data_IF_145957853169
#
_entry.id   IF_145957853169
#
_cell.length_a   1.000
_cell.length_b   1.000
_cell.length_c   1.000
_cell.angle_alpha   90.00
_cell.angle_beta   90.00
_cell.angle_gamma   90.00
#
_symmetry.space_group_name_H-M   'P 1'
#
loop_
_entity.id
_entity.type
_entity.pdbx_description
1 polymer ?
#
# COMPACT_ATOMS: atom_id res chain seq x y z
N UNK A 1 28.83 2.39 -0.59
CA UNK A 1 27.65 1.83 -0.99
C UNK A 1 26.83 3.10 -2.04
N UNK A 2 26.53 3.55 -3.11
CA UNK A 2 25.91 4.41 -3.43
C UNK A 2 24.73 5.19 -3.01
N UNK A 3 23.50 4.06 -3.39
CA UNK A 3 21.98 4.29 -3.01
C UNK A 3 21.55 2.75 -2.76
N UNK A 4 20.66 2.37 -1.63
CA UNK A 4 19.86 1.19 -1.64
C UNK A 4 18.83 1.97 -1.28
N UNK A 5 17.69 0.71 -1.70
CA UNK A 5 16.25 0.98 -1.10
C UNK A 5 16.29 0.23 0.26
N UNK A 6 14.95 1.02 0.93
CA UNK A 6 14.56 0.41 1.86
C UNK A 6 13.71 -0.46 2.14
N UNK A 7 13.92 -1.58 3.27
CA UNK A 7 12.61 -2.30 3.07
C UNK A 7 11.22 -1.95 3.24
N UNK A 8 9.88 -1.90 2.64
CA UNK A 8 8.31 -0.78 2.74
C UNK A 8 8.11 -0.99 4.02
N UNK A 9 8.19 -2.35 4.98
CA UNK A 9 7.60 -2.83 5.85
C UNK A 9 8.06 -1.38 6.91
N UNK A 10 9.33 -0.97 6.82
CA UNK A 10 9.38 -0.17 8.20
C UNK A 10 8.93 1.44 7.54
N UNK A 11 8.62 1.47 6.49
CA UNK A 11 8.47 3.03 6.20
C UNK A 11 7.49 4.03 7.29
N UNK A 12 7.32 3.61 7.93
CA UNK A 12 6.25 4.10 9.35
C UNK A 12 6.98 3.83 10.45
N UNK A 13 8.03 2.99 10.25
CA UNK A 13 9.04 2.91 11.69
C UNK A 13 10.48 4.17 11.77
N UNK A 14 9.63 5.25 11.76
CA UNK A 14 10.67 6.71 12.17
C UNK A 14 11.24 6.59 12.32
N UNK A 15 11.58 5.94 13.88
CA UNK A 15 12.65 5.97 15.07
C UNK A 15 13.92 4.96 14.25
N UNK A 16 13.19 3.92 13.48
CA UNK A 16 14.27 3.05 12.37
C UNK A 16 15.29 3.63 11.16
N UNK A 17 14.23 4.68 10.48
CA UNK A 17 14.28 5.54 9.50
C UNK A 17 15.56 6.72 10.09
N UNK A 18 15.47 7.16 10.77
CA UNK A 18 16.59 8.02 11.83
C UNK A 18 17.34 7.98 11.54
N UNK A 19 17.84 6.36 12.57
CA UNK A 19 19.07 5.79 12.99
C UNK A 19 19.56 4.93 11.48
N UNK A 20 19.08 4.87 10.68
CA UNK A 20 19.53 4.81 9.37
C UNK A 20 20.21 5.42 8.72
N UNK A 21 19.39 6.30 8.41
CA UNK A 21 19.82 7.62 8.03
C UNK A 21 21.76 8.49 8.74
N UNK A 22 21.51 8.34 9.86
CA UNK A 22 22.77 8.53 10.86
C UNK A 22 23.77 7.77 10.48
N UNK A 23 23.71 6.60 10.59
CA UNK A 23 24.68 5.55 11.04
C UNK A 23 24.48 5.15 9.26
N UNK A 24 24.31 5.82 8.36
CA UNK A 24 24.74 5.37 6.54
C UNK A 24 24.76 6.12 6.00
N UNK A 25 26.63 5.15 5.39
CA UNK A 25 27.41 5.99 4.44
C UNK A 25 26.41 6.08 3.00
N UNK A 26 25.15 5.35 2.87
CA UNK A 26 24.95 5.61 1.92
C UNK A 26 23.14 5.88 1.51
N UNK A 27 23.16 6.88 0.17
CA UNK A 27 21.88 7.43 0.35
C UNK A 27 20.72 6.68 -0.09
N UNK A 28 19.80 6.66 0.87
CA UNK A 28 18.82 5.77 1.50
C UNK A 28 17.12 6.09 0.30
N UNK A 29 17.07 5.28 -0.29
CA UNK A 29 15.87 5.45 -1.42
C UNK A 29 14.51 4.58 -0.93
N UNK A 30 13.59 5.54 -0.42
CA UNK A 30 12.37 4.96 -0.41
C UNK A 30 11.11 4.34 -1.61
N UNK A 31 10.37 3.40 -0.82
CA UNK A 31 9.10 3.29 -1.79
C UNK A 31 7.79 4.10 -1.84
N UNK A 32 7.57 4.93 -2.48
CA UNK A 32 6.11 5.81 -1.65
C UNK A 32 4.70 5.15 -2.33
N UNK A 33 4.52 4.03 -2.98
CA UNK A 33 3.32 3.47 -3.42
C UNK A 33 3.14 1.74 -3.01
N UNK A 34 3.86 1.54 -1.66
CA UNK A 34 4.08 0.04 -2.15
C UNK A 34 2.46 -0.22 -1.61
N UNK A 35 2.31 -1.41 -2.15
CA UNK A 35 1.02 -1.74 -2.24
C UNK A 35 0.87 -3.27 -0.82
N UNK A 36 1.87 -3.99 -0.93
CA UNK A 36 2.08 -4.47 0.42
C UNK A 36 1.61 -4.34 1.95
N UNK A 37 0.95 -4.76 2.56
CA UNK A 37 0.59 -4.98 3.59
C UNK A 37 1.82 -5.33 4.62
N UNK A 38 2.25 -4.23 6.05
CA UNK A 38 3.39 -4.51 6.42
C UNK A 38 3.67 -6.06 6.89
N UNK A 39 4.65 -6.57 6.94
CA UNK A 39 5.10 -8.00 7.18
C UNK A 39 3.84 -8.79 6.86
N UNK A 40 3.80 -8.51 5.46
CA UNK A 40 2.98 -9.94 4.95
C UNK A 40 3.58 -11.17 4.77
N UNK A 41 3.13 -12.11 5.64
CA UNK A 41 3.53 -13.20 5.87
C UNK A 41 3.74 -13.95 3.92
N UNK A 42 3.10 -13.40 3.36
CA UNK A 42 2.93 -14.47 1.60
C UNK A 42 3.49 -13.36 0.47
N UNK A 43 4.57 -12.16 0.99
CA UNK A 43 5.10 -11.70 0.15
C UNK A 43 5.83 -11.79 -0.49
N UNK A 44 6.91 -12.99 -0.19
CA UNK A 44 8.09 -13.84 -0.56
C UNK A 44 7.31 -14.53 -1.83
N UNK A 45 6.15 -15.07 -1.30
CA UNK A 45 5.77 -16.27 -2.20
C UNK A 45 4.96 -15.62 -3.49
N UNK A 46 4.80 -14.35 -3.14
CA UNK A 46 3.93 -13.72 -3.95
C UNK A 46 4.97 -13.19 -5.13
N UNK A 47 5.85 -12.75 -4.88
CA UNK A 47 6.99 -11.97 -5.40
C UNK A 47 7.57 -13.67 -6.21
N UNK A 48 8.15 -14.50 -5.43
CA UNK A 48 8.33 -15.89 -6.47
C UNK A 48 7.31 -15.85 -7.31
N UNK A 49 6.04 -16.35 -7.03
CA UNK A 49 4.96 -16.80 -8.35
C UNK A 49 4.81 -15.38 -9.33
N UNK A 50 5.13 -14.61 -9.15
CA UNK A 50 5.13 -13.41 -9.98
C UNK A 50 6.38 -13.20 -11.36
N UNK A 51 7.59 -13.68 -10.03
CA UNK A 51 9.05 -14.03 -11.05
C UNK A 51 8.72 -14.72 -12.12
N UNK A 52 7.79 -15.95 -11.62
CA UNK A 52 7.84 -16.90 -12.68
C UNK A 52 6.94 -17.41 -13.73
N UNK A 53 5.96 -16.46 -12.85
CA UNK A 53 4.67 -16.27 -14.13
C UNK A 53 5.09 -15.99 -15.62
N UNK A 54 5.16 -17.15 -16.69
CA UNK A 54 5.83 -17.01 -17.77
C UNK A 54 4.22 -16.95 -18.94
N UNK A 55 3.90 -15.91 -18.61
CA UNK A 55 2.65 -15.35 -19.54
C UNK A 55 1.23 -15.70 -19.92
N UNK A 56 1.50 -16.81 -18.90
CA UNK A 56 0.09 -17.75 -19.20
C UNK A 56 -0.60 -17.60 -17.48
N UNK A 57 -1.51 -16.09 -17.27
CA UNK A 57 -1.70 -15.38 -16.19
C UNK A 57 -2.59 -16.48 -15.50
N UNK A 58 -1.85 -17.02 -14.69
CA UNK A 58 -2.39 -17.73 -13.49
C UNK A 58 -2.61 -16.45 -12.38
N UNK A 59 -4.15 -16.27 -12.39
CA UNK A 59 -4.40 -14.92 -11.44
C UNK A 59 -3.93 -15.30 -10.09
N UNK A 60 -3.49 -15.02 -9.61
CA UNK A 60 -2.13 -15.26 -8.46
C UNK A 60 -3.06 -15.67 -7.21
N UNK A 61 -3.27 -16.31 -6.85
CA UNK A 61 -3.77 -17.36 -5.45
C UNK A 61 -3.69 -15.88 -4.31
N UNK A 62 -2.18 -15.52 -4.12
CA UNK A 62 -1.89 -14.81 -2.91
C UNK A 62 -2.55 -13.04 -2.96
N UNK A 63 -2.59 -13.00 -4.74
CA UNK A 63 -2.93 -11.55 -4.84
C UNK A 63 -4.95 -11.70 -4.77
N UNK A 64 -5.67 -12.56 -4.79
CA UNK A 64 -6.88 -12.53 -4.62
C UNK A 64 -7.46 -12.59 -3.21
N UNK A 65 -6.56 -13.31 -2.32
CA UNK A 65 -6.21 -13.88 -1.07
C UNK A 65 -6.09 -12.40 -0.43
N UNK A 66 -5.43 -11.70 -0.78
CA UNK A 66 -5.28 -10.08 -0.19
C UNK A 66 -5.91 -9.09 -0.65
N UNK A 67 -6.93 -9.39 -1.87
CA UNK A 67 -7.93 -8.33 -2.36
C UNK A 67 -9.17 -8.67 -1.35
N UNK A 68 -9.52 -10.09 -1.00
CA UNK A 68 -10.55 -10.42 -0.38
C UNK A 68 -10.47 -10.08 1.20
N UNK A 69 -9.60 -10.17 1.54
CA UNK A 69 -9.11 -9.61 3.18
C UNK A 69 -9.10 -8.24 3.36
N UNK A 70 -8.45 -7.39 1.90
CA UNK A 70 -8.96 -5.99 1.98
C UNK A 70 -10.44 -5.69 2.31
N UNK A 71 -11.27 -6.14 1.28
CA UNK A 71 -12.87 -6.00 0.78
C UNK A 71 -13.51 -6.49 2.39
N UNK A 72 -13.05 -7.50 3.67
CA UNK A 72 -13.65 -7.07 4.76
C UNK A 72 -13.11 -6.85 5.43
N UNK A 73 -12.23 -5.80 5.71
CA UNK A 73 -11.81 -5.12 6.68
C UNK A 73 -10.71 -3.92 5.60
N UNK A 74 -11.57 -2.92 5.95
CA UNK A 74 -10.94 -1.59 5.28
C UNK A 74 -9.91 -0.23 5.41
N UNK A 75 -9.80 -1.20 7.21
CA UNK A 75 -8.06 -0.42 7.78
C UNK A 75 -6.92 -1.07 7.12
N UNK A 76 -7.14 -2.29 6.36
CA UNK A 76 -5.57 -2.80 6.11
C UNK A 76 -5.24 -1.67 4.72
N UNK A 77 -6.23 -1.24 4.10
CA UNK A 77 -5.52 -0.04 3.47
C UNK A 77 -4.50 1.14 4.18
N UNK A 78 -5.11 1.19 5.03
CA UNK A 78 -4.04 1.86 5.85
C UNK A 78 -2.65 1.43 6.32
N UNK A 79 -3.28 0.03 6.20
CA UNK A 79 -1.97 -0.50 7.11
C UNK A 79 -0.49 -0.74 5.68
N UNK A 80 -0.99 -0.23 4.51
CA UNK A 80 -0.01 -0.63 3.55
C UNK A 80 0.90 0.26 3.45
N UNK A 81 2.02 0.16 2.90
CA UNK A 81 3.64 0.64 3.35
C UNK A 81 3.52 2.17 2.21
N UNK A 82 2.54 3.03 1.89
CA UNK A 82 2.62 3.93 1.56
C UNK A 82 2.80 5.44 2.08
N UNK A 83 3.25 6.42 1.29
CA UNK A 83 3.46 7.68 1.46
C UNK A 83 2.47 8.50 1.13
N UNK A 84 2.14 9.59 1.47
CA UNK A 84 1.00 10.28 0.91
C UNK A 84 1.99 11.77 0.08
N UNK A 85 1.56 12.38 -0.63
CA UNK A 85 2.34 13.50 -0.68
C UNK A 85 2.42 14.65 0.16
N UNK A 86 1.26 14.82 0.74
CA UNK A 86 1.20 16.10 2.31
C UNK A 86 2.62 15.72 2.93
N UNK A 87 3.04 14.55 3.15
CA UNK A 87 3.60 13.79 4.51
C UNK A 87 5.10 13.62 3.76
N UNK A 88 5.50 13.91 2.46
CA UNK A 88 6.78 13.87 1.82
C UNK A 88 7.58 14.69 2.68
N UNK A 89 7.54 15.68 2.63
CA UNK A 89 8.46 16.60 3.82
C UNK A 89 9.10 16.22 5.05
N UNK A 90 8.45 15.09 5.77
CA UNK A 90 8.52 14.16 6.92
C UNK A 90 10.05 14.03 6.59
N UNK A 91 9.98 13.08 5.59
CA UNK A 91 10.99 12.22 4.99
C UNK A 91 12.08 12.55 4.37
N UNK A 92 11.94 13.90 4.13
CA UNK A 92 13.07 14.98 3.34
C UNK A 92 13.46 15.23 4.43
N UNK A 93 12.63 15.89 5.48
CA UNK A 93 13.33 16.54 6.80
C UNK A 93 14.41 15.83 7.61
N UNK A 94 14.42 14.65 7.32
CA UNK A 94 14.67 13.13 8.00
C UNK A 94 16.17 13.36 7.16
N UNK A 95 16.55 13.75 5.75
CA UNK A 95 17.47 13.53 4.97
C UNK A 95 17.31 12.00 4.21
N UNK A 96 15.97 11.96 3.85
CA UNK A 96 16.29 10.79 2.66
C UNK A 96 15.44 11.65 1.59
N UNK A 97 16.11 11.53 0.41
CA UNK A 97 16.12 12.41 -0.84
C UNK A 97 16.07 12.15 -2.31
N UNK A 98 15.58 10.27 -1.66
CA UNK A 98 15.25 9.47 -3.02
C UNK A 98 14.01 8.63 -3.42
N UNK A 99 13.00 8.93 -3.86
CA UNK A 99 11.97 8.39 -3.36
C UNK A 99 11.26 7.91 -4.89
N UNK A 100 10.86 6.62 -4.80
CA UNK A 100 10.96 5.30 -6.02
C UNK A 100 9.52 5.43 -5.78
N UNK A 101 8.78 5.54 -7.14
CA UNK A 101 7.37 4.67 -7.61
C UNK A 101 7.74 3.40 -7.99
N UNK A 102 6.88 2.39 -7.39
CA UNK A 102 6.57 0.68 -7.49
C UNK A 102 5.83 0.76 -8.70
N UNK A 103 5.86 -0.17 -9.69
CA UNK A 103 5.24 -0.79 -10.71
C UNK A 103 5.55 -0.60 -12.07
N UNK A 104 5.80 -0.84 -12.74
CA UNK A 104 5.79 -0.99 -14.27
C UNK A 104 4.42 -0.95 -14.80
N UNK A 105 3.29 -1.27 -14.65
CA UNK A 105 2.08 -1.38 -14.92
C UNK A 105 1.40 -0.05 -14.81
N UNK A 106 1.97 0.76 -13.49
CA UNK A 106 1.62 1.85 -13.49
C UNK A 106 1.98 2.71 -14.60
N UNK A 107 2.72 2.93 -15.23
CA UNK A 107 3.52 3.64 -16.24
C UNK A 107 2.18 3.50 -17.41
N UNK A 108 2.01 2.12 -17.79
CA UNK A 108 0.87 1.72 -18.63
C UNK A 108 -0.49 2.47 -18.54
N UNK A 109 -1.31 2.15 -17.35
CA UNK A 109 -2.14 1.85 -16.66
C UNK A 109 -2.80 3.38 -15.85
N UNK A 110 -1.96 3.63 -15.20
CA UNK A 110 -1.82 5.03 -14.40
C UNK A 110 -1.37 5.77 -14.93
N UNK A 111 -2.21 7.14 -14.59
CA UNK A 111 -1.55 8.75 -14.58
C UNK A 111 -0.20 9.24 -14.10
N UNK A 112 0.75 8.31 -14.58
CA UNK A 112 1.90 8.99 -14.33
C UNK A 112 2.42 10.73 -13.66
N UNK A 113 2.04 11.30 -14.78
CA UNK A 113 2.31 12.78 -14.61
C UNK A 113 1.47 13.10 -13.52
N UNK A 114 -0.05 13.16 -13.17
CA UNK A 114 -0.45 12.74 -12.35
C UNK A 114 -0.22 12.77 -10.55
N UNK A 115 0.19 11.79 -10.78
CA UNK A 115 1.44 11.21 -9.08
C UNK A 115 1.96 12.26 -9.11
N UNK A 116 3.05 12.62 -9.84
CA UNK A 116 4.34 13.14 -9.97
C UNK A 116 3.84 14.33 -9.61
N UNK A 117 3.17 15.23 -10.08
CA UNK A 117 2.77 16.78 -9.61
C UNK A 117 2.34 16.61 -7.95
N UNK A 118 1.39 15.74 -8.04
CA UNK A 118 1.20 15.49 -6.50
C UNK A 118 2.00 15.57 -5.89
N UNK A 119 3.26 14.94 -5.65
CA UNK A 119 4.21 14.72 -4.60
C UNK A 119 5.25 16.05 -5.25
N UNK A 120 5.31 16.57 -6.58
CA UNK A 120 6.02 18.21 -6.19
C UNK A 120 5.97 19.02 -5.50
N UNK A 121 3.85 19.19 -5.63
CA UNK A 121 2.95 20.59 -5.12
C UNK A 121 2.89 19.89 -3.62
N UNK A 122 3.32 18.60 -3.06
CA UNK A 122 3.08 18.15 -1.68
C UNK A 122 1.94 18.37 -1.34
N UNK A 123 0.76 17.87 -2.35
CA UNK A 123 -0.61 18.10 -2.33
C UNK A 123 -1.63 17.61 -2.98
N UNK A 124 -2.31 16.73 -2.78
CA UNK A 124 -3.80 16.05 -3.37
C UNK A 124 -4.78 16.19 -3.13
N UNK A 125 -6.06 16.35 -3.91
CA UNK A 125 -7.60 16.36 -3.54
C UNK A 125 -8.10 15.20 -4.24
N UNK A 126 -8.38 14.18 -3.50
CA UNK A 126 -9.35 13.38 -4.20
C UNK A 126 -8.71 11.81 -3.16
N UNK A 127 -9.23 10.58 -4.28
CA UNK A 127 -9.09 9.73 -4.02
C UNK A 127 -7.87 8.90 -4.05
N UNK A 128 -6.96 8.71 -2.62
CA UNK A 128 -5.55 8.34 -2.57
C UNK A 128 -5.07 6.75 -3.04
N UNK A 129 -6.18 5.82 -3.24
CA UNK A 129 -6.23 4.53 -3.75
C UNK A 129 -5.93 4.46 -5.13
N UNK A 130 -7.05 5.26 -5.86
CA UNK A 130 -6.72 5.75 -7.54
C UNK A 130 -5.38 6.45 -7.59
N UNK A 131 -4.63 7.32 -7.00
CA UNK A 131 -3.83 8.14 -7.16
C UNK A 131 -2.16 7.50 -7.12
N UNK A 132 -2.27 6.60 -5.77
CA UNK A 132 -1.00 5.30 -5.77
C UNK A 132 -1.39 4.36 -6.45
N UNK A 133 -2.54 4.31 -7.52
CA UNK A 133 -2.83 2.63 -8.27
C UNK A 133 -2.60 1.36 -7.29
N UNK A 134 -3.30 1.57 -5.89
CA UNK A 134 -3.30 0.35 -4.80
C UNK A 134 -4.48 -0.52 -4.77
N UNK A 135 -4.71 -0.71 -6.14
CA UNK A 135 -5.59 -1.57 -6.17
C UNK A 135 -5.20 -3.00 -6.96
N UNK A 136 -6.42 -3.82 -7.36
CA UNK A 136 -5.99 -5.01 -7.73
C UNK A 136 -6.01 -4.97 -9.45
N UNK A 137 -5.43 -5.35 -9.99
CA UNK A 137 -4.86 -5.09 -11.46
C UNK A 137 -6.17 -5.30 -12.38
N UNK A 138 -7.04 -6.24 -11.96
CA UNK A 138 -8.04 -6.73 -12.58
C UNK A 138 -9.82 -5.91 -12.39
N UNK A 139 -9.91 -5.39 -11.05
CA UNK A 139 -11.11 -4.86 -10.52
C UNK A 139 -10.44 -3.57 -10.03
N UNK A 140 -11.13 -2.61 -11.06
CA UNK A 140 -10.81 -0.97 -11.09
C UNK A 140 -12.68 -0.79 -10.44
N UNK A 141 -13.31 -1.54 -10.16
CA UNK A 141 -15.23 -1.26 -10.11
C UNK A 141 -15.61 -1.59 -8.68
N UNK A 142 -14.33 -2.68 -7.90
CA UNK A 142 -14.84 -2.47 -6.63
C UNK A 142 -13.39 -2.35 -5.62
N UNK A 143 -13.33 -1.07 -5.87
CA UNK A 143 -11.93 -0.28 -5.23
C UNK A 143 -12.78 0.82 -4.37
N UNK A 144 -12.65 1.20 -2.90
CA UNK A 144 -12.98 2.18 -2.13
C UNK A 144 -11.63 3.35 -3.14
N UNK A 145 -12.93 4.52 -2.01
CA UNK A 145 -12.54 5.89 -2.35
C UNK A 145 -11.97 6.21 -0.32
N UNK A 146 -10.78 6.40 -0.51
CA UNK A 146 -9.93 7.14 0.88
C UNK A 146 -10.07 8.77 0.20
N UNK A 147 -10.79 9.34 0.70
CA UNK A 147 -10.41 11.02 0.78
C UNK A 147 -8.67 11.35 1.38
N UNK A 148 -8.02 11.57 0.38
CA UNK A 148 -6.34 11.82 1.17
C UNK A 148 -6.60 13.14 2.19
N UNK A 149 -7.50 13.91 1.86
CA UNK A 149 -7.55 15.31 2.78
C UNK A 149 -8.22 14.83 4.06
N UNK A 150 -8.74 13.77 4.43
CA UNK A 150 -9.36 13.52 5.63
C UNK A 150 -8.34 12.55 6.13
N UNK A 151 -6.97 12.51 5.77
CA UNK A 151 -5.79 11.68 5.98
C UNK A 151 -4.92 12.81 6.69
N UNK A 152 -5.45 13.57 7.02
CA UNK A 152 -4.65 15.00 7.21
C UNK A 152 -4.50 14.50 9.41
N UNK A 153 -2.93 14.29 9.41
CA UNK A 153 -2.27 13.85 10.71
C UNK A 153 -2.66 12.48 10.45
N UNK A 154 -2.58 11.72 9.94
CA UNK A 154 -2.64 10.32 10.01
C UNK A 154 -1.17 9.89 10.35
N UNK A 155 -0.51 10.16 9.68
CA UNK A 155 1.45 9.98 9.81
C UNK A 155 1.97 10.46 11.17
N UNK A 156 0.96 11.67 11.79
CA UNK A 156 2.12 12.38 12.97
C UNK A 156 2.23 11.38 14.00
N UNK A 157 1.10 10.57 14.77
CA UNK A 157 1.43 9.52 15.69
C UNK A 157 2.77 8.59 15.36
N UNK A 158 3.14 8.50 14.42
CA UNK A 158 4.14 7.47 13.92
C UNK A 158 5.21 7.96 13.92
N UNK A 159 5.35 9.26 13.06
CA UNK A 159 6.79 10.53 13.23
C UNK A 159 6.97 10.82 14.63
N UNK A 160 5.72 10.98 15.49
CA UNK A 160 6.37 11.53 16.95
C UNK A 160 6.89 10.22 17.86
N UNK A 161 6.66 8.85 17.32
CA UNK A 161 6.69 8.13 18.36
C UNK A 161 5.67 7.67 19.33
N UNK A 162 4.59 8.39 18.91
CA UNK A 162 3.62 8.23 19.86
C UNK A 162 2.68 6.81 19.63
N UNK A 163 3.15 6.12 18.32
CA UNK A 163 2.40 4.65 18.36
C UNK A 163 3.40 4.20 17.42
N UNK A 164 3.34 3.21 17.97
CA UNK A 164 4.43 1.51 16.99
C UNK A 164 3.18 0.29 16.54
N UNK A 165 3.26 0.86 15.15
CA UNK A 165 2.69 -0.22 14.53
C UNK A 165 3.47 -1.83 15.00
N UNK A 166 2.21 -2.43 15.78
CA UNK A 166 2.84 -3.92 16.22
C UNK A 166 1.32 -4.65 15.77
N UNK A 167 0.68 -4.23 14.84
CA UNK A 167 -0.73 -5.37 14.17
C UNK A 167 -1.52 -5.57 14.92
N UNK A 168 -1.71 -5.11 16.48
CA UNK A 168 -2.74 -5.53 16.81
C UNK A 168 -3.79 -4.43 16.91
N UNK A 169 -4.92 -4.82 15.81
CA UNK A 169 -5.43 -3.46 14.99
C UNK A 169 -6.60 -2.89 16.30
N UNK A 170 -7.31 -4.48 16.54
CA UNK A 170 -8.19 -4.31 17.03
C UNK A 170 -8.34 -3.40 18.86
N UNK A 171 -7.05 -3.50 19.11
CA UNK A 171 -6.45 -2.82 20.36
C UNK A 171 -5.90 -1.41 20.09
N UNK A 172 -5.48 -1.45 19.42
CA UNK A 172 -4.77 -0.07 19.09
C UNK A 172 -6.16 0.90 18.36
N UNK A 173 -6.81 0.45 17.02
CA UNK A 173 -7.60 1.37 16.87
C UNK A 173 -7.60 2.54 15.74
N UNK A 174 -6.66 2.86 16.30
CA UNK A 174 -6.00 4.04 15.44
C UNK A 174 -6.36 4.33 13.88
N UNK A 175 -5.65 3.03 13.08
CA UNK A 175 -5.94 3.23 11.85
C UNK A 175 -7.54 2.94 11.30
N UNK A 176 -8.76 2.43 12.23
CA UNK A 176 -9.90 2.65 12.52
C UNK A 176 -10.44 3.88 12.38
N UNK A 177 -10.15 4.80 13.01
CA UNK A 177 -10.56 6.53 13.49
C UNK A 177 -10.30 6.91 12.47
N UNK A 178 -9.23 6.98 11.58
CA UNK A 178 -8.72 7.60 10.06
C UNK A 178 -8.99 7.31 9.33
N UNK A 179 -10.00 6.04 9.14
CA UNK A 179 -10.80 4.50 8.19
C UNK A 179 -12.49 5.82 8.16
N UNK A 180 -12.49 5.72 9.11
CA UNK A 180 -14.24 6.13 9.63
C UNK A 180 -14.24 7.44 9.10
N UNK A 181 -13.36 8.38 9.05
CA UNK A 181 -13.72 9.62 8.64
C UNK A 181 -13.14 9.75 6.80
N UNK A 182 -12.51 8.88 6.56
CA UNK A 182 -11.78 9.30 5.02
C UNK A 182 -12.11 8.28 4.10
N UNK A 183 -12.99 7.05 4.52
CA UNK A 183 -13.61 6.32 3.46
C UNK A 183 -15.13 6.02 3.11
N UNK A 184 -14.87 6.27 1.83
CA UNK A 184 -16.43 5.97 1.28
C UNK A 184 -16.45 4.68 0.38
N UNK A 185 -17.52 3.62 0.87
CA UNK A 185 -17.82 2.34 -0.32
C UNK A 185 -19.00 2.01 0.27
N UNK A 186 -20.15 1.60 -0.32
CA UNK A 186 -21.70 1.49 0.01
C UNK A 186 -21.69 -0.44 0.55
N UNK A 187 -22.17 -0.92 1.75
CA UNK A 187 -22.00 -1.43 2.10
C UNK A 187 -21.73 -3.04 0.86
N UNK A 188 -23.13 -2.55 -0.18
CA UNK A 188 -23.45 -3.81 -1.14
C UNK A 188 -22.20 -3.68 -1.83
N UNK A 189 -21.58 -2.65 -2.31
CA UNK A 189 -20.04 -3.12 -3.44
C UNK A 189 -19.19 -3.34 -2.20
N UNK A 190 -18.82 -3.46 -0.86
CA UNK A 190 -18.18 -4.10 -0.31
C UNK A 190 -18.43 -5.91 -0.76
N UNK A 191 -19.70 -6.13 0.01
CA UNK A 191 -20.28 -8.01 -0.39
C UNK A 191 -19.76 -8.13 -1.93
N UNK A 192 -20.42 -7.75 -2.92
CA UNK A 192 -19.47 -7.63 -4.20
C UNK A 192 -18.23 -7.68 -4.20
N UNK A 193 -17.15 -6.95 -3.95
CA UNK A 193 -15.63 -6.97 -3.84
C UNK A 193 -15.52 -8.42 -2.96
N UNK A 194 -15.82 -8.51 -2.18
CA UNK A 194 -15.23 -9.99 -1.44
C UNK A 194 -16.38 -11.16 -2.20
N UNK A 195 -17.48 -11.37 -2.77
CA UNK A 195 -18.04 -12.15 -3.73
C UNK A 195 -16.95 -12.14 -4.84
N UNK A 196 -16.42 -11.19 -5.47
CA UNK A 196 -15.81 -11.40 -6.51
C UNK A 196 -14.31 -12.06 -6.22
N UNK A 197 -13.58 -11.76 -5.44
CA UNK A 197 -12.21 -12.31 -5.06
C UNK A 197 -12.53 -13.93 -4.57
N UNK A 198 -13.68 -13.94 -3.65
CA UNK A 198 -14.19 -15.20 -3.25
C UNK A 198 -14.04 -15.91 -4.78
N UNK A 199 -14.95 -15.87 -5.70
CA UNK A 199 -14.96 -16.92 -6.61
C UNK A 199 -14.00 -16.95 -7.85
N UNK A 200 -13.05 -15.85 -7.82
CA UNK A 200 -11.70 -16.45 -8.07
C UNK A 200 -11.28 -16.84 -7.54
N UNK A 201 -10.91 -17.09 -6.46
CA UNK A 201 -10.21 -17.30 -5.38
C UNK A 201 -10.50 -19.02 -5.41
N UNK A 202 -11.39 -19.02 -5.49
CA UNK A 202 -12.24 -20.99 -5.61
C UNK A 202 -11.88 -21.52 -6.86
N UNK A 203 -11.96 -20.38 -8.04
CA UNK A 203 -11.89 -20.93 -9.27
C UNK A 203 -9.92 -21.29 -9.74
N UNK A 204 -9.17 -20.21 -9.18
CA UNK A 204 -8.11 -21.12 -9.08
C UNK A 204 -7.28 -22.51 -8.57
N UNK A 205 -8.36 -22.29 -7.30
CA UNK A 205 -8.13 -24.01 -6.52
C UNK A 205 -8.63 -24.99 -7.07
N UNK A 206 -9.69 -25.10 -7.91
CA UNK A 206 -10.18 -26.17 -8.46
C UNK A 206 -9.07 -26.56 -9.62
N UNK A 207 -8.96 -25.32 -10.73
CA UNK A 207 -7.44 -25.41 -11.49
C UNK A 207 -6.32 -26.11 -11.08
N UNK A 208 -5.95 -26.04 -9.50
CA UNK A 208 -4.58 -26.60 -8.79
C UNK A 208 -4.92 -27.87 -8.37
N UNK A 209 -6.23 -28.21 -8.22
CA UNK A 209 -6.62 -30.11 -7.98
C UNK A 209 -6.69 -30.86 -9.24
N UNK A 210 -7.01 -30.00 -10.15
CA UNK A 210 -7.02 -30.99 -11.70
C UNK A 210 -6.24 -31.44 -12.24
N UNK A 211 -4.69 -30.81 -11.63
CA UNK A 211 -3.05 -31.46 -12.17
C UNK A 211 -2.67 -32.16 -11.56
#
# INVERSE_FOLDING_TARGET
MERFVVEPSITKEFDILRNMVQHSDGKMEIIINDKCMKNCPYKIFHYNQTAHDNNERAESYYFMNCGMRKSQNLQWYLNLNWIRPEDIHLYEGMGIQYFKIEGREFILRGNIMRLLNAYIEENFQGNLIDLLHIFAPYDTEHQPYIDNKALDGYIDAFYYNKIKCNQLCEECGYCRHFMEKSYTMSEDLGKEAFEFYLGKNQFIQRLQSEK
#
